data_IF_432137367352
#
_entry.id   IF_432137367352
#
_cell.length_a   1.000
_cell.length_b   1.000
_cell.length_c   1.000
_cell.angle_alpha   90.00
_cell.angle_beta   90.00
_cell.angle_gamma   90.00
#
_symmetry.space_group_name_H-M   'P 1'
#
loop_
_entity.id
_entity.type
_entity.pdbx_description
1 polymer ?
#
# COMPACT_ATOMS: atom_id res chain seq x y z
N UNK A 1 -28.09 8.88 47.69
CA UNK A 1 -28.34 10.20 47.88
C UNK A 1 -27.23 11.40 47.92
N UNK A 2 -27.82 12.40 47.33
CA UNK A 2 -26.89 13.61 46.52
C UNK A 2 -25.68 13.44 45.17
N UNK A 3 -27.06 13.39 44.51
CA UNK A 3 -26.50 14.99 44.04
C UNK A 3 -25.79 15.38 43.79
N UNK A 4 -25.31 16.38 42.77
CA UNK A 4 -24.92 17.70 42.59
C UNK A 4 -24.75 17.87 40.56
N UNK A 5 -25.56 18.87 39.81
CA UNK A 5 -25.57 19.89 39.30
C UNK A 5 -25.08 19.27 37.62
N UNK A 6 -26.40 19.37 37.22
CA UNK A 6 -26.33 19.88 35.32
C UNK A 6 -24.88 20.94 35.44
N UNK A 7 -24.42 20.49 34.14
CA UNK A 7 -23.38 21.67 33.53
C UNK A 7 -23.82 21.64 31.70
N UNK A 8 -24.85 22.31 31.24
CA UNK A 8 -24.78 22.02 29.67
C UNK A 8 -23.13 23.16 29.49
N UNK A 9 -22.25 22.24 28.63
CA UNK A 9 -21.30 23.40 28.03
C UNK A 9 -21.99 23.08 26.37
N UNK A 10 -22.51 23.95 25.59
CA UNK A 10 -22.48 24.57 24.48
C UNK A 10 -21.34 24.62 23.77
N UNK A 11 -21.04 23.57 23.16
CA UNK A 11 -19.35 23.54 21.86
C UNK A 11 -20.11 24.66 20.71
N UNK A 12 -19.70 25.54 20.84
CA UNK A 12 -19.72 26.01 19.78
C UNK A 12 -18.52 25.96 18.81
N UNK A 13 -18.64 25.28 18.01
CA UNK A 13 -17.19 25.10 17.30
C UNK A 13 -17.46 26.57 16.24
N UNK A 14 -16.16 27.19 16.35
CA UNK A 14 -15.88 28.09 15.55
C UNK A 14 -15.30 27.35 13.91
N UNK A 15 -16.37 28.00 13.12
CA UNK A 15 -15.73 27.11 11.74
C UNK A 15 -14.38 28.21 11.44
N UNK A 16 -13.63 27.22 11.55
CA UNK A 16 -11.81 27.24 11.32
C UNK A 16 -12.14 27.17 9.81
N UNK A 17 -11.65 28.59 9.23
CA UNK A 17 -10.57 28.67 7.86
C UNK A 17 -10.46 27.32 7.00
N UNK A 18 -11.06 27.34 6.51
CA UNK A 18 -10.22 26.59 5.13
C UNK A 18 -9.11 26.67 4.82
N UNK A 19 -8.12 26.11 5.29
CA UNK A 19 -6.76 25.93 5.08
C UNK A 19 -6.42 25.23 3.55
N UNK A 20 -6.49 26.06 2.72
CA UNK A 20 -6.30 25.39 1.21
C UNK A 20 -4.99 24.29 1.37
N UNK A 21 -4.62 23.06 1.69
CA UNK A 21 -3.81 22.32 1.58
C UNK A 21 -3.32 22.40 0.08
N UNK A 22 -1.91 23.27 -0.02
CA UNK A 22 -1.18 23.19 -1.38
C UNK A 22 -1.05 21.30 -1.80
N UNK A 23 -1.20 20.70 -2.75
CA UNK A 23 -0.59 19.23 -3.04
C UNK A 23 0.34 19.33 -3.28
N UNK A 24 1.64 19.25 -1.98
CA UNK A 24 2.94 19.05 -2.71
C UNK A 24 3.14 17.97 -3.11
N UNK A 25 3.68 17.96 -4.85
CA UNK A 25 4.18 17.41 -5.82
C UNK A 25 4.94 16.50 -5.12
N UNK A 26 4.70 14.75 -4.76
CA UNK A 26 6.31 14.54 -4.35
C UNK A 26 7.43 14.55 -4.93
N UNK A 27 8.49 14.72 -4.84
CA UNK A 27 9.95 14.49 -5.12
C UNK A 27 10.38 13.46 -5.62
N UNK A 28 11.34 13.60 -6.65
CA UNK A 28 11.98 12.43 -7.28
C UNK A 28 12.55 11.00 -6.19
N UNK A 29 13.02 11.53 -5.31
CA UNK A 29 13.65 10.55 -4.35
C UNK A 29 12.42 10.38 -3.32
N UNK A 30 11.30 10.77 -3.24
CA UNK A 30 10.47 10.34 -2.28
C UNK A 30 9.62 9.00 -3.08
N UNK A 31 9.20 9.17 -4.42
CA UNK A 31 8.97 8.66 -5.58
C UNK A 31 9.53 7.05 -5.37
N UNK A 32 10.59 7.46 -5.65
CA UNK A 32 11.78 6.61 -6.09
C UNK A 32 12.04 5.64 -4.97
N UNK A 33 12.18 6.11 -3.41
CA UNK A 33 12.05 5.47 -2.10
C UNK A 33 10.64 4.47 -2.27
N UNK A 34 9.48 5.31 -2.60
CA UNK A 34 8.32 4.25 -2.28
C UNK A 34 8.20 2.93 -3.40
N UNK A 35 8.68 2.95 -4.39
CA UNK A 35 9.17 1.81 -5.44
C UNK A 35 9.89 0.93 -4.75
N UNK A 36 10.95 1.31 -4.11
CA UNK A 36 12.09 0.52 -3.68
C UNK A 36 11.45 -0.11 -2.02
N UNK A 37 10.52 0.38 -1.15
CA UNK A 37 10.01 -0.28 -0.26
C UNK A 37 8.55 -0.93 -0.72
N UNK A 38 7.89 -0.53 -1.57
CA UNK A 38 7.37 -1.48 -2.66
C UNK A 38 7.75 -2.84 -2.66
N UNK A 39 8.89 -2.75 -3.33
CA UNK A 39 9.47 -3.79 -4.08
C UNK A 39 9.89 -4.74 -2.89
N UNK A 40 10.74 -4.28 -2.06
CA UNK A 40 11.71 -4.68 -1.15
C UNK A 40 10.37 -5.62 -0.49
N UNK A 41 9.44 -5.16 0.30
CA UNK A 41 8.01 -5.79 0.84
C UNK A 41 7.16 -6.77 -0.16
N UNK A 42 7.38 -6.81 -1.42
CA UNK A 42 6.79 -7.50 -2.50
C UNK A 42 7.94 -8.79 -2.04
N UNK A 43 9.33 -8.75 -2.36
CA UNK A 43 10.36 -9.91 -2.40
C UNK A 43 10.46 -10.52 -0.68
N UNK A 44 9.61 -9.70 0.66
CA UNK A 44 9.83 -10.38 2.05
C UNK A 44 8.84 -10.90 1.86
N UNK A 45 7.83 -11.12 1.14
CA UNK A 45 6.24 -11.91 1.27
C UNK A 45 7.00 -12.98 0.05
N UNK A 46 7.07 -12.97 -0.88
CA UNK A 46 8.39 -13.91 -1.56
C UNK A 46 8.47 -14.92 -0.72
N UNK A 47 9.52 -14.55 -0.09
CA UNK A 47 10.76 -15.37 0.43
C UNK A 47 9.86 -15.94 2.09
N UNK A 48 8.73 -15.35 2.35
CA UNK A 48 8.17 -15.56 3.21
C UNK A 48 7.21 -16.94 2.56
N UNK A 49 6.55 -16.73 1.85
CA UNK A 49 5.90 -17.71 1.23
C UNK A 49 6.49 -19.12 0.80
N UNK A 50 7.27 -19.16 -0.01
CA UNK A 50 8.97 -19.65 -0.08
C UNK A 50 9.06 -20.52 1.30
N UNK A 51 9.53 -20.07 2.27
CA UNK A 51 9.53 -20.85 3.68
C UNK A 51 8.68 -21.08 4.19
N UNK A 52 7.44 -21.39 3.51
CA UNK A 52 5.84 -21.75 3.95
C UNK A 52 5.48 -21.11 5.59
N UNK A 53 5.70 -19.99 5.29
CA UNK A 53 5.16 -19.18 6.83
C UNK A 53 3.33 -18.86 6.42
N UNK A 54 2.87 -18.78 8.11
CA UNK A 54 1.55 -18.83 7.87
C UNK A 54 0.73 -17.84 7.25
N UNK A 55 -0.37 -18.63 6.83
CA UNK A 55 -1.50 -17.52 6.07
C UNK A 55 -1.73 -16.34 6.06
N UNK A 56 -1.54 -16.23 7.59
CA UNK A 56 -1.91 -14.99 8.12
C UNK A 56 -0.94 -14.10 7.89
N UNK A 57 0.08 -14.03 8.22
CA UNK A 57 1.52 -13.68 8.07
C UNK A 57 1.48 -12.97 6.73
N UNK A 58 1.15 -14.32 5.25
CA UNK A 58 1.29 -14.26 3.82
C UNK A 58 0.60 -12.58 3.79
N UNK A 59 -1.06 -12.89 4.15
CA UNK A 59 -1.74 -11.96 4.08
C UNK A 59 -1.32 -10.23 4.49
N UNK A 60 -1.29 -10.45 5.26
CA UNK A 60 -0.74 -9.06 6.36
C UNK A 60 0.47 -8.62 5.35
N UNK A 61 1.80 -9.09 4.59
CA UNK A 61 2.80 -8.72 4.15
C UNK A 61 2.07 -8.26 2.72
N UNK A 62 1.30 -9.24 2.24
CA UNK A 62 0.79 -8.60 0.64
C UNK A 62 -0.11 -7.31 0.92
N UNK A 63 -1.00 -7.60 1.96
CA UNK A 63 -1.69 -6.10 2.38
C UNK A 63 -0.89 -4.91 2.30
N UNK A 64 0.03 -4.89 3.24
CA UNK A 64 1.40 -3.86 3.57
C UNK A 64 1.82 -3.92 2.08
N UNK A 65 2.34 -4.19 0.96
CA UNK A 65 2.80 -4.49 0.18
C UNK A 65 1.90 -3.46 -0.64
N UNK A 66 0.24 -3.95 -0.66
CA UNK A 66 -0.45 -2.73 -1.00
C UNK A 66 -0.90 -1.24 -0.75
N UNK A 67 -0.56 -1.56 0.40
CA UNK A 67 -0.41 -0.04 1.18
C UNK A 67 1.09 0.58 0.61
N UNK A 68 2.00 0.16 0.87
CA UNK A 68 3.07 1.14 0.13
C UNK A 68 3.13 1.54 -1.11
N UNK A 69 2.76 0.61 -2.11
CA UNK A 69 2.81 0.97 -3.38
C UNK A 69 1.69 2.34 -3.25
N UNK A 70 0.50 2.72 -2.50
CA UNK A 70 0.06 4.25 -3.14
C UNK A 70 0.85 5.38 -2.89
N UNK A 71 2.00 5.62 -1.98
CA UNK A 71 3.06 6.41 -2.14
C UNK A 71 3.67 6.62 -3.12
N UNK A 72 3.60 5.90 -4.31
CA UNK A 72 4.05 5.77 -5.79
C UNK A 72 3.32 6.80 -6.36
N UNK A 73 3.42 8.00 -5.94
CA UNK A 73 2.65 9.12 -6.37
C UNK A 73 3.08 9.25 -7.94
N UNK A 74 2.90 9.22 -8.77
CA UNK A 74 3.39 9.37 -9.80
C UNK A 74 2.76 8.95 -11.00
N UNK A 75 1.89 9.98 -12.14
CA UNK A 75 0.71 10.16 -13.04
C UNK A 75 1.18 9.07 -14.21
N UNK A 76 2.38 9.14 -14.65
CA UNK A 76 3.04 8.15 -15.47
C UNK A 76 3.02 6.67 -15.24
N UNK A 77 3.06 6.40 -13.74
CA UNK A 77 3.30 5.03 -13.54
C UNK A 77 1.92 4.59 -13.00
N UNK A 78 0.61 5.67 -12.61
CA UNK A 78 -0.43 5.17 -12.03
C UNK A 78 -1.47 4.01 -12.49
N UNK A 79 -1.31 4.08 -13.90
CA UNK A 79 -2.22 2.82 -14.73
C UNK A 79 -1.51 1.16 -14.25
N UNK A 80 0.15 0.78 -14.53
CA UNK A 80 1.25 -0.26 -14.15
C UNK A 80 0.89 0.08 -12.68
N UNK A 81 1.42 1.10 -11.54
CA UNK A 81 0.86 0.97 -10.45
C UNK A 81 -0.59 -0.03 -10.18
N UNK A 82 -1.50 0.66 -10.51
CA UNK A 82 -2.54 0.01 -10.24
C UNK A 82 -2.75 -1.45 -10.43
N UNK A 83 -2.75 -1.38 -11.98
CA UNK A 83 -2.34 -3.15 -12.62
C UNK A 83 -1.63 -4.08 -11.42
N UNK A 84 -1.03 -3.79 -10.56
CA UNK A 84 0.54 -4.35 -10.08
C UNK A 84 -0.45 -4.41 -8.45
N UNK A 85 -0.98 -3.55 -8.42
CA UNK A 85 -1.62 -3.70 -7.17
C UNK A 85 -2.86 -4.45 -7.03
N UNK A 86 -3.46 -4.92 -8.32
CA UNK A 86 -4.73 -4.95 -8.68
C UNK A 86 -4.39 -6.91 -8.61
N UNK A 87 -3.28 -7.17 -8.79
CA UNK A 87 -2.26 -8.69 -8.95
C UNK A 87 -1.57 -9.23 -7.79
N UNK A 88 -1.20 -8.17 -7.14
CA UNK A 88 -1.42 -8.13 -5.28
C UNK A 88 -2.77 -8.97 -4.51
N UNK A 89 -3.47 -7.90 -4.96
CA UNK A 89 -5.38 -8.46 -4.44
C UNK A 89 -5.62 -10.04 -5.06
N UNK A 90 -5.02 -10.14 -5.98
CA UNK A 90 -4.93 -12.16 -6.35
C UNK A 90 -4.19 -12.65 -5.54
N UNK A 91 -2.85 -12.13 -4.92
CA UNK A 91 -2.29 -12.82 -4.50
C UNK A 91 -2.95 -13.45 -3.01
N UNK A 92 -3.48 -12.30 -2.40
CA UNK A 92 -4.14 -12.10 -1.56
C UNK A 92 -5.55 -13.23 -1.41
N UNK A 93 -6.34 -12.88 -2.42
CA UNK A 93 -7.39 -13.76 -2.39
C UNK A 93 -7.15 -15.57 -2.75
N UNK A 94 -5.83 -15.76 -3.37
CA UNK A 94 -5.39 -16.98 -3.70
C UNK A 94 -5.14 -17.72 -2.31
N UNK A 95 -4.36 -16.97 -1.55
CA UNK A 95 -3.96 -17.56 0.08
C UNK A 95 -5.23 -17.89 0.76
N UNK A 96 -5.69 -16.94 0.56
CA UNK A 96 -7.51 -17.26 1.57
C UNK A 96 -8.24 -18.62 0.91
N UNK A 97 -7.84 -18.93 -0.57
CA UNK A 97 -8.50 -19.79 -0.61
C UNK A 97 -7.75 -21.55 -0.63
N UNK A 98 -6.94 -20.90 -0.15
CA UNK A 98 -5.77 -22.34 -0.03
C UNK A 98 -5.56 -22.55 -1.28
N UNK A 99 -5.28 -21.83 -2.17
CA UNK A 99 -4.50 -22.20 -3.38
C UNK A 99 -2.77 -21.49 -3.22
N UNK A 100 -2.36 -21.74 -2.77
CA UNK A 100 -0.95 -21.67 -2.55
C UNK A 100 -0.21 -21.23 -4.04
N UNK A 101 -0.19 -22.40 -5.03
CA UNK A 101 0.15 -22.20 -6.35
C UNK A 101 0.18 -21.40 -7.46
N UNK A 102 -0.84 -20.54 -7.26
CA UNK A 102 -1.87 -19.70 -7.84
C UNK A 102 -1.17 -18.09 -7.31
N UNK A 103 -1.03 -18.20 -5.42
CA UNK A 103 -0.47 -17.44 -5.23
C UNK A 103 0.68 -17.11 -5.29
N UNK A 104 1.77 -17.52 -5.19
CA UNK A 104 3.22 -18.05 -5.90
C UNK A 104 3.25 -17.30 -7.08
N UNK A 105 2.33 -17.78 -7.96
CA UNK A 105 2.45 -17.75 -9.70
C UNK A 105 2.29 -16.01 -9.88
N UNK A 106 1.05 -15.72 -8.50
CA UNK A 106 0.78 -14.64 -8.89
C UNK A 106 1.65 -13.36 -8.16
N UNK A 107 2.18 -13.76 -7.38
CA UNK A 107 3.60 -12.83 -6.54
C UNK A 107 4.74 -12.69 -7.38
N UNK A 108 4.94 -13.89 -8.13
CA UNK A 108 6.10 -13.65 -9.28
C UNK A 108 5.62 -12.31 -10.47
N UNK A 109 4.14 -12.48 -10.84
CA UNK A 109 3.58 -11.48 -11.78
C UNK A 109 3.81 -10.13 -11.27
N UNK A 110 3.24 -10.03 -10.17
CA UNK A 110 3.25 -8.77 -9.36
C UNK A 110 5.01 -7.84 -8.75
N UNK A 111 5.65 -9.08 -8.53
CA UNK A 111 7.35 -8.96 -8.26
C UNK A 111 7.97 -8.32 -9.65
N UNK A 112 7.48 -8.84 -10.59
CA UNK A 112 8.09 -8.77 -12.14
C UNK A 112 6.99 -7.19 -12.39
N UNK A 113 6.32 -6.76 -12.16
CA UNK A 113 5.42 -5.49 -12.48
C UNK A 113 6.08 -4.36 -11.54
N UNK A 114 6.49 -4.63 -10.12
CA UNK A 114 7.21 -3.44 -9.26
C UNK A 114 8.40 -2.98 -10.17
N UNK A 115 9.44 -4.57 -10.72
CA UNK A 115 10.70 -4.07 -11.18
C UNK A 115 10.23 -3.34 -12.47
N UNK A 116 8.86 -3.72 -13.43
CA UNK A 116 9.37 -2.84 -14.53
C UNK A 116 8.64 -1.03 -14.48
N UNK A 117 8.12 -1.01 -13.02
CA UNK A 117 7.72 0.15 -12.43
C UNK A 117 9.06 0.79 -12.04
N UNK A 118 10.25 0.32 -11.43
CA UNK A 118 10.87 1.12 -11.18
C UNK A 118 12.00 1.20 -12.53
N UNK A 119 12.43 0.49 -13.21
CA UNK A 119 12.88 0.37 -14.37
C UNK A 119 12.30 1.93 -15.66
N UNK A 120 11.62 2.18 -15.26
CA UNK A 120 10.59 2.94 -16.18
C UNK A 120 10.50 4.21 -15.48
N UNK A 121 10.41 4.32 -14.15
CA UNK A 121 10.70 5.70 -13.04
C UNK A 121 12.38 6.19 -13.42
N UNK A 122 13.24 4.94 -13.37
CA UNK A 122 14.58 5.25 -13.67
C UNK A 122 14.74 5.73 -14.94
N UNK A 123 14.28 5.21 -16.46
CA UNK A 123 14.37 5.41 -17.53
C UNK A 123 13.71 6.60 -17.81
N UNK A 124 12.64 7.68 -16.98
CA UNK A 124 12.28 9.06 -17.06
C UNK A 124 12.67 10.09 -16.69
N UNK A 125 13.76 9.93 -15.55
CA UNK A 125 14.42 10.41 -14.74
C UNK A 125 15.89 10.34 -13.99
#
# INVERSE_FOLDING_TARGET
MNTYKKILVSFVLAAASTSTFAVVNPTYAEVRAAIDNTLAKVEEAKVAMDSGAPKESLVDMITEARQLQKDIANNVLDVKRNQASGVLKQVRVAIEKDDMQAAKESLNNALNRYKEIKQLYADNH
#
